data_IF_078380748435
#
_entry.id   IF_078380748435
#
_cell.length_a   1.000
_cell.length_b   1.000
_cell.length_c   1.000
_cell.angle_alpha   90.00
_cell.angle_beta   90.00
_cell.angle_gamma   90.00
#
_symmetry.space_group_name_H-M   'P 1'
#
loop_
_entity.id
_entity.type
_entity.pdbx_description
1 polymer ?
#
# COMPACT_ATOMS: atom_id res chain seq x y z
N UNK A 1 -10.47 14.84 10.77
CA UNK A 1 -12.38 14.69 11.36
C UNK A 1 -12.24 13.74 12.79
N UNK A 2 -12.96 14.14 13.43
CA UNK A 2 -12.82 13.33 14.80
C UNK A 2 -13.81 12.45 15.00
N UNK A 3 -13.76 11.01 15.84
CA UNK A 3 -14.94 10.16 16.06
C UNK A 3 -14.37 9.64 17.09
N UNK A 4 -15.79 9.14 18.22
CA UNK A 4 -15.44 8.23 19.24
C UNK A 4 -16.21 7.29 19.03
N UNK A 5 -15.18 6.34 19.83
CA UNK A 5 -15.75 5.00 19.24
C UNK A 5 -15.68 3.98 20.66
N UNK A 6 -17.19 3.73 20.74
CA UNK A 6 -16.82 3.05 22.00
C UNK A 6 -15.89 1.47 21.87
N UNK A 7 -15.22 1.00 22.68
CA UNK A 7 -13.76 0.04 23.45
C UNK A 7 -14.40 -0.88 24.86
N UNK A 8 -14.22 -2.18 24.71
CA UNK A 8 -14.75 -2.73 26.00
C UNK A 8 -13.56 -2.27 26.60
N UNK A 9 -13.84 -2.70 27.92
CA UNK A 9 -13.00 -1.83 28.96
C UNK A 9 -11.88 -1.87 29.01
N UNK A 10 -11.48 -3.45 29.14
CA UNK A 10 -10.61 -4.36 29.19
C UNK A 10 -9.19 -4.14 27.71
N UNK A 11 -9.95 -3.73 27.18
CA UNK A 11 -9.33 -3.49 25.63
C UNK A 11 -8.84 -1.70 25.86
N UNK A 12 -9.73 -1.18 26.33
CA UNK A 12 -9.05 0.22 26.63
C UNK A 12 -8.48 0.78 27.81
N UNK A 13 -8.41 -0.28 29.12
CA UNK A 13 -7.28 -0.04 29.57
C UNK A 13 -5.56 -0.73 28.80
N UNK A 14 -6.01 -2.01 28.33
CA UNK A 14 -4.59 -2.50 28.03
C UNK A 14 -3.88 -1.22 26.82
N UNK A 15 -4.43 -0.56 26.21
CA UNK A 15 -4.40 0.51 24.75
C UNK A 15 -3.67 1.54 25.99
N UNK A 16 -4.66 2.21 27.10
CA UNK A 16 -3.92 2.94 28.03
C UNK A 16 -2.58 3.08 28.47
N UNK A 17 -2.25 1.68 28.71
CA UNK A 17 -1.32 1.32 29.42
C UNK A 17 -0.12 1.06 28.00
N UNK A 18 -0.14 0.51 27.07
CA UNK A 18 0.72 -0.17 26.36
C UNK A 18 1.03 1.55 25.39
N UNK A 19 0.21 2.24 25.11
CA UNK A 19 0.26 3.39 24.08
C UNK A 19 0.11 4.83 25.24
N UNK A 20 1.24 5.69 25.13
CA UNK A 20 1.52 6.93 25.76
C UNK A 20 -0.15 7.89 24.72
N UNK A 21 -0.81 9.02 25.93
CA UNK A 21 -1.66 9.20 25.80
C UNK A 21 -1.55 9.97 23.91
N UNK A 22 -0.26 10.82 23.76
CA UNK A 22 0.05 11.74 22.67
C UNK A 22 -0.21 10.76 21.41
N UNK A 23 -0.36 9.91 21.51
CA UNK A 23 0.29 8.81 20.46
C UNK A 23 -0.89 7.85 20.28
N UNK A 24 -2.08 7.98 21.02
CA UNK A 24 -2.89 6.65 21.68
C UNK A 24 -3.72 6.82 19.35
N UNK A 25 -4.03 8.13 19.25
CA UNK A 25 -4.74 8.77 17.84
C UNK A 25 -3.89 8.35 16.86
N UNK A 26 -2.63 7.80 16.62
CA UNK A 26 -1.59 7.32 15.57
C UNK A 26 -1.63 6.36 15.59
N UNK A 27 -1.48 5.52 16.39
CA UNK A 27 -1.70 4.13 16.79
C UNK A 27 -3.17 3.79 16.38
N UNK A 28 -4.62 4.23 16.65
CA UNK A 28 -5.52 3.35 16.09
C UNK A 28 -5.63 3.86 14.54
N UNK A 29 -4.98 5.14 14.14
CA UNK A 29 -4.87 5.64 12.63
C UNK A 29 -3.56 4.41 11.86
N UNK A 30 -2.98 4.26 12.35
CA UNK A 30 -2.54 2.87 11.74
C UNK A 30 -2.69 1.70 11.32
N UNK A 31 -3.60 1.33 13.04
CA UNK A 31 -4.35 0.03 12.79
C UNK A 31 -5.30 0.28 11.61
N UNK A 32 -6.09 1.35 11.89
CA UNK A 32 -7.61 1.22 11.02
C UNK A 32 -6.82 1.06 9.19
N UNK A 33 -5.39 2.00 9.12
CA UNK A 33 -4.97 1.79 7.87
C UNK A 33 -4.86 0.37 7.36
N UNK A 34 -4.19 -0.47 8.49
CA UNK A 34 -4.04 -1.75 7.86
C UNK A 34 -4.97 -2.56 8.21
N UNK A 35 -6.23 -2.21 8.61
CA UNK A 35 -7.21 -2.82 8.85
C UNK A 35 -8.14 -3.13 7.53
N UNK A 36 -8.33 -1.91 7.27
CA UNK A 36 -9.52 -1.36 6.75
C UNK A 36 -9.02 -1.57 4.91
N UNK A 37 -9.09 -1.92 3.89
CA UNK A 37 -8.60 -2.11 2.67
C UNK A 37 -8.38 -0.70 1.96
N UNK A 38 -7.30 -0.89 1.08
CA UNK A 38 -7.23 0.18 1.03
C UNK A 38 -8.13 0.92 0.13
N UNK A 39 -8.64 2.11 0.00
CA UNK A 39 -9.49 2.74 -0.93
C UNK A 39 -9.25 2.27 -2.51
N UNK A 40 -10.62 1.75 -2.68
CA UNK A 40 -10.32 0.56 -4.08
C UNK A 40 -10.17 1.28 -5.25
N UNK A 41 -9.04 2.14 -5.28
CA UNK A 41 -8.96 3.16 -6.59
C UNK A 41 -9.26 2.90 -7.48
N UNK A 42 -10.16 3.53 -8.25
CA UNK A 42 -10.59 3.34 -9.65
C UNK A 42 -9.25 3.26 -10.31
N UNK A 43 -8.16 3.88 -10.35
CA UNK A 43 -6.89 3.62 -11.06
C UNK A 43 -6.07 2.36 -10.82
N UNK A 44 -6.01 1.90 -9.73
CA UNK A 44 -5.60 0.66 -9.40
C UNK A 44 -6.48 -0.43 -10.08
N UNK A 45 -7.84 -0.62 -9.89
CA UNK A 45 -8.59 -1.43 -10.69
C UNK A 45 -8.41 -1.49 -12.21
N UNK A 46 -8.40 -0.32 -12.56
CA UNK A 46 -8.43 -0.36 -13.85
C UNK A 46 -6.91 -0.79 -13.91
N UNK A 47 -5.83 -0.60 -13.48
CA UNK A 47 -4.43 -0.89 -13.86
C UNK A 47 -4.59 -2.49 -13.38
N UNK A 48 -4.98 -2.81 -12.73
CA UNK A 48 -5.18 -4.38 -12.43
C UNK A 48 -5.82 -5.21 -13.52
N UNK A 49 -6.95 -4.83 -13.51
CA UNK A 49 -8.01 -5.27 -15.16
C UNK A 49 -7.15 -4.84 -16.54
N UNK A 50 -5.73 -4.09 -16.73
CA UNK A 50 -5.01 -4.27 -17.53
C UNK A 50 -3.93 -5.55 -17.57
N UNK A 51 -3.08 -5.67 -16.50
CA UNK A 51 -2.99 -6.55 -16.02
C UNK A 51 -3.32 -7.63 -16.06
N UNK A 52 -4.23 -8.30 -15.72
CA UNK A 52 -4.90 -9.07 -15.43
C UNK A 52 -5.18 -9.88 -16.93
N UNK A 53 -5.16 -9.22 -18.21
CA UNK A 53 -5.35 -9.07 -19.17
C UNK A 53 -4.87 -10.03 -20.24
N UNK A 54 -4.78 -11.56 -20.58
CA UNK A 54 -3.50 -12.17 -21.45
C UNK A 54 -3.35 -11.76 -22.95
N UNK A 55 -4.47 -11.75 -23.35
CA UNK A 55 -4.47 -11.34 -24.42
C UNK A 55 -3.64 -9.83 -24.93
N UNK A 56 -3.69 -8.56 -24.25
CA UNK A 56 -2.74 -7.64 -24.08
C UNK A 56 -1.52 -7.59 -23.45
N UNK A 57 -1.19 -8.62 -22.17
CA UNK A 57 -0.02 -9.28 -22.12
C UNK A 57 0.73 -9.49 -23.01
N UNK A 58 0.17 -10.51 -23.82
CA UNK A 58 0.53 -11.40 -24.92
C UNK A 58 1.37 -10.23 -25.75
N UNK A 59 0.56 -8.81 -25.89
CA UNK A 59 0.85 -8.16 -27.25
C UNK A 59 2.36 -7.34 -26.48
N UNK A 60 2.02 -7.28 -25.40
CA UNK A 60 3.26 -6.18 -24.27
C UNK A 60 4.38 -7.20 -24.03
N UNK A 61 4.21 -8.39 -24.31
CA UNK A 61 5.77 -9.30 -23.91
C UNK A 61 7.46 -8.82 -24.59
N UNK A 62 6.87 -8.61 -26.27
CA UNK A 62 7.37 -7.96 -27.02
C UNK A 62 8.21 -6.88 -26.37
N UNK A 63 7.92 -6.39 -25.96
CA UNK A 63 8.55 -4.83 -25.58
C UNK A 63 9.47 -5.40 -24.16
N UNK A 64 9.46 -6.14 -23.28
CA UNK A 64 9.79 -6.59 -22.09
C UNK A 64 11.18 -6.88 -22.25
N UNK A 65 12.06 -6.76 -23.62
CA UNK A 65 13.55 -6.64 -24.09
C UNK A 65 13.94 -5.12 -23.72
N UNK A 66 13.13 -4.19 -23.50
CA UNK A 66 13.44 -2.98 -23.57
C UNK A 66 13.08 -2.10 -22.09
N UNK A 67 12.64 -3.37 -20.92
CA UNK A 67 12.36 -3.09 -19.64
C UNK A 67 13.65 -2.63 -18.74
N UNK A 68 15.60 -3.45 -19.45
CA UNK A 68 16.83 -2.84 -19.19
C UNK A 68 17.14 -1.66 -19.84
N UNK A 69 16.51 -1.07 -20.82
CA UNK A 69 17.24 0.07 -21.05
C UNK A 69 17.15 1.27 -20.70
N UNK A 70 18.59 1.88 -20.41
CA UNK A 70 19.53 2.75 -19.93
C UNK A 70 20.00 2.30 -17.96
N UNK A 71 19.70 1.17 -17.80
CA UNK A 71 19.95 0.87 -16.74
C UNK A 71 21.60 0.56 -16.81
N UNK A 72 22.43 -0.09 -17.99
CA UNK A 72 23.35 -0.34 -18.57
C UNK A 72 24.22 0.96 -17.59
N UNK A 73 24.68 0.84 -16.43
CA UNK A 73 25.83 1.69 -16.41
C UNK A 73 27.04 1.99 -17.02
N UNK A 74 27.77 3.19 -17.40
CA UNK A 74 28.26 3.74 -18.55
C UNK A 74 29.62 2.55 -19.14
N UNK A 75 30.45 2.25 -20.07
CA UNK A 75 31.69 2.04 -20.53
C UNK A 75 32.55 2.14 -19.48
N UNK A 76 32.98 1.41 -18.66
CA UNK A 76 34.04 1.37 -17.80
C UNK A 76 35.65 1.80 -18.78
N UNK A 77 36.06 2.72 -17.97
CA UNK A 77 37.54 3.26 -18.60
C UNK A 77 38.38 2.49 -19.31
N UNK A 78 38.91 2.38 -20.14
CA UNK A 78 39.95 2.98 -20.87
C UNK A 78 39.95 3.47 -22.08
#
# INVERSE_FOLDING_TARGET
MQICVHLPEELAMRLRAAVPARERSAFIADLLRRALPEEDDPLYRIARAVEEDAALAAEMADWDVTAADGLGGGHAAR
#
